data_IF_377183553784
#
_entry.id   IF_377183553784
#
_cell.length_a   1.000
_cell.length_b   1.000
_cell.length_c   1.000
_cell.angle_alpha   90.00
_cell.angle_beta   90.00
_cell.angle_gamma   90.00
#
_symmetry.space_group_name_H-M   'P 1'
#
loop_
_entity.id
_entity.type
_entity.pdbx_description
1 polymer ?
#
# COMPACT_ATOMS: atom_id res chain seq x y z
N UNK A 1 6.08 -15.60 -8.44
CA UNK A 1 7.09 -14.97 -9.08
C UNK A 1 7.95 -14.01 -7.74
N UNK A 2 8.99 -13.63 -8.62
CA UNK A 2 9.77 -12.92 -7.45
C UNK A 2 9.36 -11.46 -6.98
N UNK A 3 8.90 -10.60 -8.52
CA UNK A 3 8.29 -9.56 -8.95
C UNK A 3 7.10 -9.15 -9.62
N UNK A 4 6.45 -8.76 -10.35
CA UNK A 4 5.38 -8.20 -11.42
C UNK A 4 6.45 -7.95 -12.32
N UNK A 5 7.34 -7.47 -12.22
CA UNK A 5 8.09 -6.39 -12.79
C UNK A 5 9.20 -7.91 -13.41
N UNK A 6 9.39 -8.93 -13.25
CA UNK A 6 9.78 -9.82 -14.16
C UNK A 6 9.80 -10.79 -14.79
N UNK A 7 8.21 -10.66 -15.11
CA UNK A 7 7.75 -11.18 -16.09
C UNK A 7 7.73 -11.45 -17.93
N UNK A 8 8.03 -12.07 -18.80
CA UNK A 8 8.27 -11.98 -19.89
C UNK A 8 7.31 -12.90 -20.76
N UNK A 9 6.88 -12.50 -21.76
CA UNK A 9 6.10 -13.26 -23.00
C UNK A 9 6.99 -14.18 -23.50
N UNK A 10 7.08 -14.97 -23.81
CA UNK A 10 8.17 -15.73 -24.83
C UNK A 10 7.44 -15.75 -26.15
N UNK A 11 7.97 -15.46 -27.60
CA UNK A 11 6.87 -15.58 -28.61
C UNK A 11 7.85 -16.23 -29.29
N UNK A 12 7.82 -17.33 -30.00
CA UNK A 12 8.19 -18.00 -30.78
C UNK A 12 8.20 -17.38 -32.45
N UNK A 13 9.42 -16.61 -32.99
CA UNK A 13 8.99 -16.03 -34.09
C UNK A 13 8.80 -17.11 -35.58
N UNK A 14 7.86 -17.10 -35.86
CA UNK A 14 7.60 -17.70 -37.12
C UNK A 14 6.84 -16.95 -38.23
N UNK A 15 7.48 -17.26 -39.65
CA UNK A 15 6.83 -16.87 -40.99
C UNK A 15 5.41 -16.29 -40.76
N UNK A 16 4.50 -17.04 -40.51
CA UNK A 16 2.67 -16.49 -40.13
C UNK A 16 3.08 -15.96 -39.04
N UNK A 17 2.63 -14.44 -39.07
CA UNK A 17 2.57 -13.87 -37.39
C UNK A 17 1.21 -14.86 -36.70
N UNK A 18 0.48 -14.88 -37.05
CA UNK A 18 -1.35 -15.69 -36.75
C UNK A 18 -0.55 -17.05 -35.61
N UNK A 19 0.56 -17.56 -36.08
CA UNK A 19 0.75 -18.96 -36.03
C UNK A 19 1.66 -19.20 -34.49
N UNK A 20 1.36 -19.69 -33.50
CA UNK A 20 2.41 -19.91 -32.27
C UNK A 20 2.12 -21.34 -32.29
N UNK A 21 3.45 -21.19 -31.89
CA UNK A 21 3.83 -23.19 -30.95
C UNK A 21 4.71 -23.15 -29.97
N UNK A 22 5.09 -24.62 -29.83
CA UNK A 22 6.50 -25.09 -28.91
C UNK A 22 7.44 -24.24 -29.89
N UNK A 23 7.89 -24.15 -28.51
CA UNK A 23 9.53 -23.72 -29.36
C UNK A 23 10.72 -24.68 -29.29
N UNK A 24 11.67 -24.94 -30.44
CA UNK A 24 12.65 -25.64 -30.62
C UNK A 24 13.61 -24.80 -30.37
N UNK A 25 14.84 -25.63 -30.04
CA UNK A 25 16.28 -25.02 -29.89
C UNK A 25 17.10 -24.06 -31.13
N UNK A 26 16.60 -24.80 -32.18
CA UNK A 26 16.89 -23.76 -33.42
C UNK A 26 15.85 -22.46 -33.55
N UNK A 27 14.90 -22.61 -32.57
CA UNK A 27 13.74 -21.57 -33.04
C UNK A 27 14.26 -20.18 -32.68
N UNK A 28 13.82 -19.23 -33.18
CA UNK A 28 14.16 -17.84 -32.80
C UNK A 28 12.99 -17.38 -32.25
N UNK A 29 13.52 -16.97 -30.58
CA UNK A 29 12.67 -15.87 -30.20
C UNK A 29 12.87 -14.81 -29.70
N UNK A 30 11.53 -13.50 -29.46
CA UNK A 30 11.42 -12.59 -28.96
C UNK A 30 10.99 -12.32 -27.76
N UNK A 31 11.57 -11.59 -26.64
CA UNK A 31 10.95 -11.68 -25.23
C UNK A 31 10.01 -10.23 -25.05
N UNK A 32 8.95 -10.00 -25.04
CA UNK A 32 8.19 -9.26 -24.60
C UNK A 32 7.86 -8.58 -23.10
N UNK A 33 7.94 -7.51 -22.52
CA UNK A 33 7.94 -7.48 -21.02
C UNK A 33 6.29 -7.48 -20.82
N UNK A 34 5.99 -8.22 -19.80
CA UNK A 34 4.31 -8.35 -19.78
C UNK A 34 3.59 -7.27 -19.24
N UNK A 35 4.10 -6.50 -18.09
CA UNK A 35 3.60 -5.47 -17.65
C UNK A 35 3.56 -3.84 -18.39
N UNK A 36 4.85 -3.73 -19.13
CA UNK A 36 4.69 -2.75 -20.10
C UNK A 36 4.31 -2.91 -21.69
N UNK A 37 4.34 -4.40 -22.19
CA UNK A 37 4.58 -4.71 -23.74
C UNK A 37 5.29 -4.72 -24.59
N UNK A 38 6.63 -3.78 -24.04
CA UNK A 38 7.74 -3.45 -24.93
C UNK A 38 8.70 -5.09 -24.79
N UNK A 39 9.77 -5.03 -26.07
CA UNK A 39 10.27 -5.63 -26.42
C UNK A 39 11.64 -5.84 -25.95
N UNK A 40 12.13 -7.01 -25.61
CA UNK A 40 13.93 -6.84 -25.24
C UNK A 40 14.57 -6.95 -26.49
N UNK A 41 15.32 -5.71 -26.68
CA UNK A 41 16.84 -5.70 -27.97
C UNK A 41 17.90 -5.45 -27.25
N UNK A 42 18.94 -5.27 -28.49
CA UNK A 42 20.62 -5.20 -28.24
C UNK A 42 20.46 -4.08 -28.88
N UNK A 43 20.84 -2.79 -28.41
CA UNK A 43 21.17 -1.77 -29.39
C UNK A 43 23.24 -1.00 -28.81
N UNK A 44 23.30 -0.22 -29.53
CA UNK A 44 25.00 0.06 -29.46
C UNK A 44 25.12 0.99 -28.17
N UNK A 45 25.93 0.37 -27.50
CA UNK A 45 26.54 0.54 -26.49
C UNK A 45 26.91 2.51 -26.28
N UNK A 46 25.94 3.57 -26.00
CA UNK A 46 26.64 4.86 -26.00
C UNK A 46 28.01 5.18 -24.88
N UNK A 47 28.17 4.41 -24.40
CA UNK A 47 29.39 4.83 -23.51
C UNK A 47 30.59 3.78 -24.33
N UNK A 48 29.75 3.49 -25.76
CA UNK A 48 31.59 2.63 -26.77
C UNK A 48 32.39 3.53 -27.15
N UNK A 49 33.32 4.02 -26.83
CA UNK A 49 34.22 4.70 -27.81
C UNK A 49 34.53 3.28 -28.35
N UNK A 50 34.97 3.62 -29.77
CA UNK A 50 35.57 2.72 -30.50
C UNK A 50 36.80 3.30 -30.61
N UNK A 51 37.88 2.81 -30.08
CA UNK A 51 39.39 3.08 -30.34
C UNK A 51 39.66 3.29 -31.54
N UNK A 52 39.33 4.35 -32.44
CA UNK A 52 39.80 4.47 -34.08
C UNK A 52 41.36 3.11 -34.38
N UNK A 53 40.88 2.50 -34.71
CA UNK A 53 42.02 1.29 -34.85
C UNK A 53 42.34 1.61 -36.58
N UNK A 54 42.49 3.06 -37.27
CA UNK A 54 42.76 3.39 -38.36
C UNK A 54 43.85 4.96 -37.86
N UNK A 55 44.28 4.56 -36.73
CA UNK A 55 45.98 5.75 -36.84
C UNK A 55 46.82 5.26 -35.57
N UNK A 56 47.34 4.21 -36.19
CA UNK A 56 48.39 3.96 -35.12
C UNK A 56 49.27 2.46 -36.23
N UNK A 57 49.77 3.19 -37.08
CA UNK A 57 51.05 2.41 -37.98
C UNK A 57 52.34 3.03 -37.57
N UNK A 58 53.01 3.28 -36.83
CA UNK A 58 53.95 3.40 -36.09
C UNK A 58 53.59 3.16 -34.54
N UNK A 59 54.58 2.03 -33.89
CA UNK A 59 55.15 2.25 -32.61
C UNK A 59 55.42 0.70 -31.62
N UNK A 60 56.63 0.10 -31.49
CA UNK A 60 57.08 -0.83 -31.09
C UNK A 60 56.15 -2.30 -30.20
N UNK A 61 56.34 -3.52 -30.63
CA UNK A 61 56.03 -4.85 -30.41
C UNK A 61 55.94 -5.11 -29.16
N UNK A 62 56.56 -4.94 -28.20
CA UNK A 62 57.02 -4.81 -26.59
C UNK A 62 56.46 -4.62 -25.72
N UNK A 63 55.56 -3.69 -25.72
CA UNK A 63 54.67 -2.08 -24.74
C UNK A 63 53.45 -2.81 -24.86
N UNK A 64 52.82 -3.75 -25.48
CA UNK A 64 51.80 -4.17 -25.68
C UNK A 64 50.43 -5.02 -25.22
N UNK A 65 51.46 -5.93 -24.67
CA UNK A 65 51.49 -7.21 -23.52
C UNK A 65 51.19 -6.33 -22.15
N UNK A 66 51.71 -5.36 -21.48
CA UNK A 66 51.39 -4.93 -20.20
C UNK A 66 50.28 -3.92 -20.10
N UNK A 67 49.52 -3.49 -21.00
CA UNK A 67 48.26 -2.47 -21.10
C UNK A 67 47.13 -3.60 -21.84
N UNK A 68 47.36 -4.72 -22.23
CA UNK A 68 46.15 -5.66 -22.45
C UNK A 68 45.34 -6.28 -21.27
N UNK A 69 46.23 -6.23 -19.97
CA UNK A 69 46.57 -6.82 -19.04
C UNK A 69 45.32 -6.36 -17.87
N UNK A 70 44.85 -5.06 -18.21
CA UNK A 70 44.25 -4.15 -16.63
C UNK A 70 43.31 -3.37 -17.24
N UNK A 71 42.44 -3.49 -18.61
CA UNK A 71 41.24 -3.30 -19.09
C UNK A 71 40.27 -4.51 -18.70
N UNK A 72 39.60 -4.65 -17.78
CA UNK A 72 38.30 -5.40 -18.05
C UNK A 72 37.74 -5.69 -18.73
N UNK A 73 37.77 -6.78 -19.37
CA UNK A 73 36.31 -6.94 -20.22
C UNK A 73 35.34 -6.46 -20.17
N UNK A 74 35.17 -6.03 -19.17
CA UNK A 74 33.05 -5.55 -18.55
C UNK A 74 33.17 -4.31 -19.17
N UNK A 75 34.26 -3.36 -19.60
CA UNK A 75 34.42 -1.94 -19.71
C UNK A 75 34.24 -1.65 -21.66
N UNK A 76 34.32 -3.08 -22.58
CA UNK A 76 34.16 -3.11 -24.14
C UNK A 76 33.48 -3.90 -24.36
N UNK A 77 31.94 -3.47 -23.95
CA UNK A 77 30.87 -3.94 -24.16
C UNK A 77 30.13 -2.93 -25.79
N UNK A 78 30.06 -3.26 -26.60
CA UNK A 78 29.81 -2.72 -27.95
C UNK A 78 28.22 -2.34 -27.61
N UNK A 79 27.70 -3.61 -27.24
CA UNK A 79 26.23 -3.54 -27.11
C UNK A 79 25.28 -3.31 -25.68
N UNK A 80 24.32 -2.94 -25.53
CA UNK A 80 23.46 -3.13 -24.29
C UNK A 80 22.30 -3.59 -24.86
N UNK A 81 21.64 -4.22 -23.73
CA UNK A 81 20.22 -4.61 -23.74
C UNK A 81 19.30 -3.16 -23.33
N UNK A 82 18.04 -3.26 -23.80
CA UNK A 82 17.45 -2.01 -24.13
C UNK A 82 16.07 -2.69 -24.34
N UNK A 83 14.99 -1.37 -24.01
CA UNK A 83 13.65 -2.00 -23.77
C UNK A 83 13.51 -1.15 -25.31
N UNK A 84 12.46 -1.64 -26.50
CA UNK A 84 11.74 -1.40 -27.26
C UNK A 84 10.44 -0.68 -27.62
N UNK A 85 9.71 -0.43 -27.77
CA UNK A 85 8.31 -0.65 -27.82
C UNK A 85 7.47 -1.61 -28.94
N UNK A 86 8.09 -1.40 -30.23
CA UNK A 86 7.80 -2.71 -31.30
C UNK A 86 8.50 -3.59 -31.42
N UNK A 87 7.73 -4.89 -31.24
CA UNK A 87 8.45 -5.67 -31.53
C UNK A 87 9.10 -6.70 -32.60
N UNK A 88 8.90 -5.15 -34.03
CA UNK A 88 8.99 -6.13 -35.58
C UNK A 88 10.54 -5.77 -36.10
N UNK A 89 11.39 -5.10 -35.09
CA UNK A 89 12.83 -4.84 -35.41
C UNK A 89 13.59 -6.44 -35.41
N UNK A 90 14.88 -6.91 -36.02
CA UNK A 90 15.63 -7.75 -35.91
C UNK A 90 16.22 -7.58 -34.84
N UNK A 91 16.24 -6.34 -34.15
CA UNK A 91 17.14 -6.37 -32.83
C UNK A 91 16.62 -6.75 -31.57
N UNK A 92 15.59 -7.45 -32.08
CA UNK A 92 15.25 -7.96 -30.66
C UNK A 92 14.84 -9.19 -30.82
N UNK A 93 15.51 -9.70 -31.64
CA UNK A 93 15.07 -11.77 -31.75
C UNK A 93 16.61 -12.18 -31.17
N UNK A 94 16.12 -13.23 -30.41
CA UNK A 94 17.13 -13.88 -29.60
C UNK A 94 17.26 -15.46 -30.06
N UNK A 95 18.81 -16.08 -29.70
CA UNK A 95 18.49 -17.52 -30.32
C UNK A 95 18.85 -18.55 -29.25
N UNK A 96 18.48 -19.34 -28.22
CA UNK A 96 18.71 -19.87 -27.17
C UNK A 96 19.58 -21.33 -27.27
N UNK A 97 20.47 -20.71 -26.85
CA UNK A 97 21.63 -21.94 -26.64
C UNK A 97 21.53 -22.98 -25.17
N UNK A 98 22.02 -24.69 -25.34
CA UNK A 98 21.81 -25.13 -24.11
C UNK A 98 22.77 -25.25 -23.63
N UNK A 99 22.62 -25.47 -22.60
CA UNK A 99 24.24 -25.67 -21.25
C UNK A 99 24.21 -26.90 -21.42
N UNK A 100 23.51 -27.97 -21.77
CA UNK A 100 23.39 -29.53 -21.86
C UNK A 100 23.62 -30.16 -23.43
N UNK A 101 24.35 -30.97 -23.26
CA UNK A 101 24.28 -31.93 -25.18
C UNK A 101 22.80 -32.27 -25.27
N UNK A 102 22.08 -31.77 -26.10
CA UNK A 102 20.91 -31.73 -26.68
C UNK A 102 20.49 -31.59 -28.52
N UNK A 103 19.69 -32.41 -28.67
CA UNK A 103 19.81 -32.36 -30.00
C UNK A 103 18.77 -31.22 -30.56
N UNK A 104 19.40 -30.35 -31.58
CA UNK A 104 18.55 -29.19 -32.20
C UNK A 104 17.10 -28.94 -32.34
N UNK A 105 16.82 -30.06 -32.59
CA UNK A 105 15.28 -30.30 -32.79
C UNK A 105 14.61 -31.02 -31.82
N UNK A 106 14.86 -30.88 -30.61
CA UNK A 106 14.04 -30.85 -29.38
C UNK A 106 13.81 -30.01 -28.72
N UNK A 107 12.45 -30.24 -28.00
CA UNK A 107 11.70 -29.06 -27.65
C UNK A 107 12.83 -28.44 -26.32
N UNK A 108 12.47 -27.35 -26.16
CA UNK A 108 12.81 -26.70 -24.91
C UNK A 108 12.25 -26.72 -23.91
N UNK A 109 12.63 -27.84 -22.35
CA UNK A 109 12.03 -27.79 -21.73
C UNK A 109 11.41 -27.03 -20.52
N UNK A 110 10.35 -26.19 -19.70
CA UNK A 110 9.85 -25.35 -19.27
C UNK A 110 11.18 -24.98 -17.92
N UNK A 111 11.94 -25.79 -17.77
CA UNK A 111 12.72 -24.89 -16.53
C UNK A 111 14.37 -25.27 -16.61
N UNK A 112 14.76 -24.76 -17.85
CA UNK A 112 16.28 -25.02 -18.85
C UNK A 112 16.95 -23.84 -18.54
N UNK A 113 18.24 -24.05 -18.17
CA UNK A 113 19.23 -23.28 -18.47
C UNK A 113 20.18 -22.90 -19.60
N UNK A 114 19.44 -21.73 -19.97
CA UNK A 114 19.53 -21.42 -21.66
C UNK A 114 20.97 -20.26 -21.70
N UNK A 115 21.32 -19.74 -22.75
CA UNK A 115 22.26 -18.82 -22.87
C UNK A 115 21.63 -17.96 -24.04
N UNK A 116 21.38 -16.77 -23.94
CA UNK A 116 21.16 -15.83 -24.88
C UNK A 116 22.08 -15.53 -26.02
N UNK A 117 21.73 -15.24 -27.51
CA UNK A 117 22.47 -15.11 -28.49
C UNK A 117 22.05 -14.15 -29.25
N UNK A 118 22.01 -13.27 -29.38
CA UNK A 118 21.16 -11.86 -30.23
C UNK A 118 21.77 -11.74 -31.34
N UNK A 119 20.61 -12.31 -32.37
CA UNK A 119 20.98 -12.65 -33.88
C UNK A 119 21.36 -12.03 -34.61
N UNK A 120 21.45 -10.24 -34.58
CA UNK A 120 22.02 -9.14 -35.12
C UNK A 120 23.07 -8.97 -35.14
N UNK A 121 23.52 -8.94 -33.63
CA UNK A 121 25.07 -8.80 -33.70
C UNK A 121 25.82 -10.42 -33.59
N UNK A 122 25.09 -11.23 -33.23
CA UNK A 122 26.07 -12.33 -33.08
C UNK A 122 26.56 -11.94 -31.77
N UNK A 123 26.23 -11.43 -30.89
CA UNK A 123 27.38 -11.59 -29.88
C UNK A 123 26.16 -12.12 -28.45
N UNK A 124 26.61 -12.78 -27.87
CA UNK A 124 26.07 -13.27 -26.31
C UNK A 124 25.71 -12.25 -25.30
N UNK A 125 24.86 -12.79 -24.51
CA UNK A 125 24.39 -11.72 -23.53
C UNK A 125 25.67 -11.82 -22.20
N UNK A 126 25.66 -11.28 -21.84
CA UNK A 126 26.52 -11.15 -20.45
C UNK A 126 26.48 -10.57 -19.34
N UNK A 127 26.31 -10.50 -17.86
CA UNK A 127 25.84 -10.00 -16.54
C UNK A 127 27.31 -9.00 -16.52
N UNK A 128 27.15 -8.07 -15.82
CA UNK A 128 28.29 -6.49 -16.02
C UNK A 128 27.80 -6.13 -14.37
N UNK A 129 28.28 -5.52 -13.59
CA UNK A 129 28.91 -4.91 -12.18
C UNK A 129 28.36 -3.38 -12.15
N UNK A 130 27.94 -2.63 -13.87
CA UNK A 130 28.15 -1.56 -13.91
C UNK A 130 26.70 -1.13 -13.14
N UNK A 131 26.86 -0.02 -12.55
CA UNK A 131 25.25 0.62 -12.14
C UNK A 131 25.03 1.32 -12.72
N UNK A 132 23.54 1.31 -12.96
CA UNK A 132 22.43 2.44 -14.03
C UNK A 132 22.51 3.23 -12.82
N UNK A 133 21.87 3.05 -11.39
CA UNK A 133 21.19 4.01 -10.62
C UNK A 133 22.75 4.38 -9.58
N UNK A 134 23.29 5.37 -10.23
CA UNK A 134 24.45 5.69 -9.88
C UNK A 134 24.16 6.80 -8.54
N UNK A 135 23.08 7.61 -9.10
CA UNK A 135 22.51 8.29 -7.84
C UNK A 135 22.25 7.96 -6.68
N UNK A 136 22.10 7.01 -6.47
CA UNK A 136 21.57 6.09 -5.30
C UNK A 136 22.26 5.92 -4.11
N UNK A 137 22.35 6.13 -2.76
CA UNK A 137 23.11 5.44 -2.11
C UNK A 137 23.25 4.03 -1.97
N UNK A 138 22.50 3.14 -2.49
CA UNK A 138 23.01 1.49 -3.28
C UNK A 138 22.68 1.51 -4.29
N UNK A 139 23.09 1.18 -5.31
CA UNK A 139 22.85 0.91 -6.39
C UNK A 139 22.30 -0.46 -6.25
N UNK A 140 21.33 -1.00 -7.28
CA UNK A 140 20.47 -2.59 -6.85
C UNK A 140 20.47 -2.97 -8.76
N UNK A 141 20.23 -1.40 -9.66
CA UNK A 141 20.14 -1.75 -10.84
C UNK A 141 21.11 -2.08 -11.82
N UNK A 142 21.94 -3.24 -12.28
CA UNK A 142 22.68 -3.46 -13.15
C UNK A 142 22.85 -3.71 -14.54
N UNK A 143 23.35 -2.66 -15.45
CA UNK A 143 23.46 -2.97 -16.65
C UNK A 143 23.72 -4.60 -17.41
N UNK A 144 22.91 -4.99 -18.35
CA UNK A 144 22.97 -6.15 -19.16
C UNK A 144 23.98 -5.64 -20.49
N UNK A 145 24.79 -6.55 -20.58
CA UNK A 145 25.94 -6.05 -21.96
C UNK A 145 25.69 -7.47 -22.47
N UNK A 146 26.38 -6.91 -24.14
CA UNK A 146 26.48 -8.56 -25.12
C UNK A 146 27.75 -8.15 -25.25
N UNK A 147 28.58 -9.64 -25.37
CA UNK A 147 30.32 -9.76 -26.18
C UNK A 147 29.80 -10.91 -26.97
N UNK A 148 30.83 -10.87 -28.27
CA UNK A 148 31.44 -11.74 -28.79
C UNK A 148 31.93 -12.96 -28.31
N UNK A 149 32.02 -12.86 -26.89
CA UNK A 149 33.16 -13.99 -26.89
C UNK A 149 31.78 -14.96 -25.71
N UNK A 150 31.78 -16.19 -26.32
CA UNK A 150 30.46 -17.30 -25.57
C UNK A 150 31.83 -17.43 -24.03
N UNK A 151 30.23 -17.24 -22.85
CA UNK A 151 30.79 -17.65 -21.26
C UNK A 151 29.81 -19.17 -21.48
N UNK A 152 30.80 -19.56 -20.69
CA UNK A 152 29.96 -20.77 -20.52
C UNK A 152 29.93 -20.88 -18.83
N UNK A 153 29.79 -19.89 -18.02
CA UNK A 153 29.72 -19.48 -16.50
C UNK A 153 28.27 -18.80 -16.57
N UNK A 154 27.71 -18.27 -17.81
CA UNK A 154 26.77 -17.45 -17.55
C UNK A 154 25.82 -18.16 -18.71
N UNK A 155 24.72 -18.49 -18.02
CA UNK A 155 23.24 -19.08 -17.59
C UNK A 155 21.94 -18.25 -17.25
N UNK A 156 21.06 -18.16 -18.19
CA UNK A 156 19.73 -17.79 -17.54
C UNK A 156 18.86 -18.96 -17.14
N UNK A 157 18.03 -18.92 -16.41
CA UNK A 157 16.88 -20.15 -15.79
C UNK A 157 15.76 -19.66 -16.46
N UNK A 158 14.64 -20.38 -17.40
CA UNK A 158 13.93 -20.21 -17.76
C UNK A 158 12.67 -20.87 -16.65
N UNK A 159 11.98 -19.58 -16.05
CA UNK A 159 10.96 -20.57 -14.88
C UNK A 159 9.88 -19.99 -15.54
N UNK A 160 8.54 -21.40 -15.39
CA UNK A 160 7.40 -21.31 -15.46
C UNK A 160 6.76 -20.63 -14.85
N UNK A 161 5.92 -19.52 -15.04
CA UNK A 161 4.70 -18.73 -13.95
C UNK A 161 2.86 -19.39 -14.35
N UNK A 162 2.43 -19.29 -12.81
CA UNK A 162 1.46 -20.00 -12.87
C UNK A 162 0.49 -18.89 -14.07
N UNK A 163 -0.26 -19.33 -14.50
CA UNK A 163 -1.11 -18.66 -15.20
C UNK A 163 -2.42 -17.95 -14.37
N UNK A 164 -2.44 -18.31 -13.10
CA UNK A 164 -3.53 -17.35 -11.99
C UNK A 164 -2.56 -16.37 -11.26
N UNK A 165 -1.42 -16.75 -11.81
CA UNK A 165 -0.17 -15.24 -11.25
C UNK A 165 -0.70 -13.84 -12.70
N UNK A 166 -0.59 -14.02 -13.56
CA UNK A 166 -0.81 -13.57 -15.05
C UNK A 166 -2.08 -12.85 -14.89
N UNK A 167 -3.07 -14.16 -14.71
CA UNK A 167 -4.18 -13.46 -14.54
C UNK A 167 -4.58 -12.47 -13.23
N UNK A 168 -3.85 -12.73 -12.28
CA UNK A 168 -3.69 -11.59 -10.98
C UNK A 168 -3.13 -9.92 -11.52
N UNK A 169 -2.19 -10.35 -12.59
CA UNK A 169 -1.37 -9.19 -13.13
C UNK A 169 -1.81 -8.26 -13.62
N UNK A 170 -2.86 -9.18 -14.97
CA UNK A 170 -3.46 -8.30 -15.52
C UNK A 170 -4.90 -7.67 -15.04
N UNK A 171 -5.46 -8.30 -14.09
CA UNK A 171 -6.54 -7.80 -13.24
C UNK A 171 -6.19 -6.15 -12.62
N UNK A 172 -4.75 -6.30 -11.99
CA UNK A 172 -4.04 -5.09 -11.75
C UNK A 172 -3.94 -3.85 -12.22
N UNK A 173 -2.88 -4.85 -13.55
CA UNK A 173 -2.68 -3.41 -14.17
C UNK A 173 -3.90 -2.71 -15.10
N UNK A 174 -5.36 -3.00 -15.29
CA UNK A 174 -6.56 -2.66 -15.87
C UNK A 174 -7.26 -2.48 -14.51
N UNK A 175 -7.64 -2.88 -13.88
CA UNK A 175 -8.08 -1.92 -12.74
C UNK A 175 -7.46 -0.95 -12.46
N UNK A 176 -5.42 -0.51 -12.21
CA UNK A 176 -5.20 0.66 -12.21
C UNK A 176 -5.26 1.74 -13.53
N UNK A 177 -5.62 1.50 -14.60
CA UNK A 177 -5.83 2.16 -16.30
C UNK A 177 -7.43 2.90 -15.68
N UNK A 178 -8.40 2.17 -15.21
CA UNK A 178 -9.89 2.49 -15.32
C UNK A 178 -9.87 3.26 -14.00
N UNK A 179 -9.18 3.09 -12.79
CA UNK A 179 -9.15 3.75 -11.71
C UNK A 179 -8.81 5.33 -11.96
N UNK A 180 -7.23 5.18 -12.85
CA UNK A 180 -6.63 6.54 -13.30
C UNK A 180 -7.51 7.24 -14.10
N UNK A 181 -8.29 6.64 -14.83
CA UNK A 181 -9.08 7.26 -16.20
C UNK A 181 -10.55 8.10 -15.42
N UNK A 182 -10.77 7.62 -14.33
CA UNK A 182 -11.99 7.47 -13.87
C UNK A 182 -11.48 9.19 -12.30
N UNK A 183 -10.13 9.21 -11.65
CA UNK A 183 -10.00 10.09 -10.95
C UNK A 183 -9.45 11.02 -12.29
N UNK A 184 -9.27 10.91 -13.17
CA UNK A 184 -9.25 12.11 -13.62
C UNK A 184 -10.20 12.58 -14.66
N UNK A 185 -11.24 12.29 -14.69
CA UNK A 185 -12.94 12.62 -14.84
C UNK A 185 -13.80 13.02 -13.80
N UNK A 186 -13.10 12.84 -12.27
CA UNK A 186 -13.58 13.04 -11.26
C UNK A 186 -12.78 14.75 -10.67
N UNK A 187 -11.73 14.64 -11.12
CA UNK A 187 -10.85 16.04 -10.50
C UNK A 187 -11.71 17.27 -11.97
N UNK A 188 -12.16 16.30 -13.23
CA UNK A 188 -13.37 17.85 -13.93
C UNK A 188 -14.53 17.55 -14.09
N UNK A 189 -15.00 16.94 -12.78
CA UNK A 189 -16.50 17.14 -12.29
C UNK A 189 -17.26 16.38 -13.37
N UNK A 190 -16.74 15.50 -14.17
CA UNK A 190 -17.69 15.21 -15.70
C UNK A 190 -18.28 13.89 -15.48
N UNK A 191 -18.09 13.46 -14.13
CA UNK A 191 -18.49 11.79 -14.20
C UNK A 191 -19.81 11.43 -14.05
N UNK A 192 -19.83 10.42 -15.08
CA UNK A 192 -21.13 9.86 -15.74
C UNK A 192 -22.11 8.35 -14.13
N UNK A 193 -23.17 8.60 -13.89
CA UNK A 193 -23.76 7.22 -13.22
C UNK A 193 -23.25 6.26 -13.17
N UNK A 194 -23.09 6.04 -14.64
CA UNK A 194 -22.63 4.58 -15.38
C UNK A 194 -21.16 4.16 -14.56
N UNK A 195 -20.42 5.03 -15.04
CA UNK A 195 -18.89 5.05 -14.47
C UNK A 195 -18.53 4.75 -12.77
N UNK A 196 -19.95 5.90 -12.03
CA UNK A 196 -19.58 5.92 -11.02
C UNK A 196 -19.76 4.30 -10.23
N UNK A 197 -20.68 3.29 -10.87
CA UNK A 197 -21.38 2.29 -10.58
C UNK A 197 -20.22 1.03 -11.05
N UNK A 198 -19.88 1.40 -12.23
CA UNK A 198 -18.41 0.40 -12.32
C UNK A 198 -17.03 0.64 -11.30
N UNK A 199 -17.18 2.05 -10.80
CA UNK A 199 -15.75 2.04 -9.95
C UNK A 199 -16.31 1.24 -8.77
N UNK A 200 -17.68 1.31 -8.30
CA UNK A 200 -17.92 1.15 -6.81
C UNK A 200 -17.88 -0.45 -7.02
N UNK A 201 -18.18 -1.25 -8.27
CA UNK A 201 -17.94 -2.79 -9.12
C UNK A 201 -16.48 -3.12 -8.65
N UNK A 202 -15.46 -2.32 -9.29
CA UNK A 202 -14.11 -2.21 -9.49
C UNK A 202 -13.46 -2.57 -7.95
N UNK A 203 -14.09 -1.62 -7.23
CA UNK A 203 -13.23 -1.39 -5.90
C UNK A 203 -13.63 -2.21 -4.75
N UNK A 204 -15.10 -3.12 -5.03
CA UNK A 204 -15.35 -4.50 -4.03
C UNK A 204 -14.86 -5.51 -4.28
N UNK A 205 -14.46 -6.08 -5.75
CA UNK A 205 -13.59 -6.64 -6.65
C UNK A 205 -12.63 -6.55 -5.77
N UNK A 206 -11.46 -5.02 -6.03
CA UNK A 206 -10.25 -4.99 -5.42
C UNK A 206 -10.10 -5.47 -3.46
N UNK A 207 -11.07 -4.91 -3.48
CA UNK A 207 -10.77 -5.65 -1.95
C UNK A 207 -11.04 -7.38 -1.87
N UNK A 208 -11.96 -8.29 -2.30
CA UNK A 208 -11.85 -9.57 -2.81
C UNK A 208 -10.45 -10.06 -3.42
N UNK A 209 -10.20 -9.31 -4.02
CA UNK A 209 -8.80 -9.62 -4.97
C UNK A 209 -7.81 -9.93 -3.83
N UNK A 210 -7.24 -8.55 -3.26
CA UNK A 210 -6.51 -8.37 -2.20
C UNK A 210 -6.43 -9.58 -0.87
N UNK A 211 -7.71 -9.90 -0.27
CA UNK A 211 -8.13 -10.68 1.01
C UNK A 211 -8.11 -12.36 0.27
N UNK A 212 -8.08 -12.44 -1.16
CA UNK A 212 -8.30 -14.25 -2.04
C UNK A 212 -9.79 -14.40 -1.39
N UNK A 213 -10.73 -13.66 -0.72
CA UNK A 213 -11.78 -14.24 -0.86
C UNK A 213 -12.64 -14.31 -2.16
N UNK A 214 -14.08 -15.09 -1.86
CA UNK A 214 -14.74 -15.42 -2.87
C UNK A 214 -15.97 -14.23 -2.82
N UNK A 215 -16.38 -13.60 -3.77
CA UNK A 215 -17.64 -13.14 -3.46
C UNK A 215 -18.85 -13.78 -3.01
N UNK A 216 -19.44 -13.42 -1.93
CA UNK A 216 -20.30 -14.45 -0.81
C UNK A 216 -21.48 -13.18 -1.11
N UNK A 217 -21.72 -12.14 -1.68
CA UNK A 217 -22.91 -11.26 -2.13
C UNK A 217 -23.08 -10.55 -0.50
N UNK A 218 -22.18 -10.65 0.01
CA UNK A 218 -22.21 -9.89 1.16
C UNK A 218 -21.93 -8.87 1.40
N UNK A 219 -21.83 -7.61 2.46
CA UNK A 219 -21.23 -5.85 1.98
C UNK A 219 -19.41 -5.96 2.63
N UNK A 220 -18.90 -6.07 1.38
CA UNK A 220 -17.72 -5.91 1.35
C UNK A 220 -17.01 -5.19 2.77
N UNK A 221 -17.65 -4.18 3.16
CA UNK A 221 -16.73 -3.23 4.16
C UNK A 221 -17.54 -4.15 5.53
N UNK A 222 -18.30 -4.89 5.45
CA UNK A 222 -18.61 -5.43 7.05
C UNK A 222 -17.92 -6.96 7.03
N UNK A 223 -17.25 -7.66 6.21
CA UNK A 223 -16.43 -8.97 5.80
C UNK A 223 -14.92 -8.87 6.70
N UNK A 224 -14.97 -9.99 7.46
CA UNK A 224 -13.78 -9.66 8.33
C UNK A 224 -13.02 -10.67 7.67
N UNK A 225 -11.85 -10.45 6.98
CA UNK A 225 -10.76 -11.36 6.04
C UNK A 225 -9.95 -11.48 7.12
N UNK A 226 -9.24 -12.82 7.06
CA UNK A 226 -8.49 -13.51 8.72
C UNK A 226 -7.05 -13.12 8.10
N UNK A 227 -6.84 -13.25 6.62
CA UNK A 227 -5.15 -13.37 5.77
C UNK A 227 -5.22 -12.66 4.64
N UNK A 228 -4.86 -11.38 4.52
CA UNK A 228 -4.47 -10.92 3.39
C UNK A 228 -3.36 -11.57 2.18
N UNK A 229 -3.99 -11.64 1.01
CA UNK A 229 -2.62 -12.21 0.08
C UNK A 229 -1.18 -11.32 -0.08
N UNK A 230 -0.38 -11.97 0.20
CA UNK A 230 1.28 -10.85 0.12
C UNK A 230 1.40 -10.56 -1.17
N UNK A 231 1.15 -11.22 -2.25
CA UNK A 231 1.53 -10.97 -3.43
C UNK A 231 1.20 -10.52 -4.26
N UNK A 232 -0.56 -10.66 -3.69
CA UNK A 232 -1.28 -9.47 -4.18
C UNK A 232 -1.42 -8.04 -3.89
N UNK A 233 -1.12 -8.25 -2.19
CA UNK A 233 -0.48 -6.93 -1.70
C UNK A 233 0.44 -5.95 -2.31
N UNK A 234 1.69 -6.65 -2.58
CA UNK A 234 2.28 -6.29 -2.95
C UNK A 234 2.29 -5.92 -5.08
N UNK A 235 1.24 -6.56 -5.95
CA UNK A 235 0.95 -6.23 -6.78
C UNK A 235 0.01 -5.28 -6.69
N UNK A 236 -1.12 -4.88 -5.98
CA UNK A 236 -1.24 -3.30 -5.60
C UNK A 236 -0.61 -2.22 -5.70
N UNK A 237 0.55 -2.15 -4.93
CA UNK A 237 1.38 -1.48 -5.03
C UNK A 237 2.59 -1.29 -6.16
N UNK A 238 2.95 -2.00 -6.35
CA UNK A 238 3.89 -2.16 -8.42
C UNK A 238 3.22 -2.26 -8.97
N UNK A 239 1.81 -2.02 -9.50
CA UNK A 239 1.21 -1.82 -10.83
C UNK A 239 0.40 -0.05 -10.58
N UNK A 240 0.75 0.43 -9.24
CA UNK A 240 0.46 1.74 -8.69
C UNK A 240 -1.04 2.05 -8.91
N UNK A 241 -2.02 0.87 -8.04
CA UNK A 241 -3.44 0.89 -7.58
C UNK A 241 -3.38 1.37 -6.68
N UNK A 242 -2.60 1.56 -5.54
CA UNK A 242 -2.61 2.23 -4.17
C UNK A 242 -2.59 4.10 -4.55
N UNK A 243 -1.76 4.13 -5.78
CA UNK A 243 -1.32 6.22 -5.79
C UNK A 243 -2.74 6.22 -6.84
N UNK A 244 -3.38 5.40 -7.52
CA UNK A 244 -4.55 5.82 -7.98
C UNK A 244 -6.00 5.94 -7.05
N UNK A 245 -5.74 5.21 -5.73
CA UNK A 245 -7.02 5.34 -4.80
C UNK A 245 -6.95 6.56 -3.95
N UNK A 246 -5.69 6.66 -3.92
CA UNK A 246 -5.70 8.17 -3.24
C UNK A 246 -5.75 9.37 -4.43
N UNK A 247 -5.38 9.09 -5.44
CA UNK A 247 -5.66 10.24 -6.74
C UNK A 247 -7.55 10.27 -6.62
N UNK A 248 -8.02 8.74 -6.62
CA UNK A 248 -9.20 9.11 -6.69
C UNK A 248 -10.40 9.55 -5.32
N UNK A 249 -9.52 9.31 -4.16
CA UNK A 249 -9.75 10.29 -2.57
C UNK A 249 -9.46 11.22 -2.80
N UNK A 250 -8.43 12.40 -3.49
CA UNK A 250 -8.02 13.69 -3.85
C UNK A 250 -8.40 14.14 -4.63
N UNK A 251 -9.30 13.48 -5.55
CA UNK A 251 -9.99 14.02 -7.32
C UNK A 251 -11.09 15.08 -6.99
N UNK A 252 -11.95 14.45 -5.85
CA UNK A 252 -13.32 15.10 -5.58
C UNK A 252 -13.17 16.77 -4.80
N UNK A 253 -11.64 17.12 -3.89
CA UNK A 253 -11.66 17.98 -3.61
C UNK A 253 -10.96 18.90 -3.99
N UNK A 254 -10.45 18.25 -5.06
CA UNK A 254 -9.03 19.28 -5.50
C UNK A 254 -9.31 19.95 -6.43
N UNK A 255 -9.24 21.45 -6.25
CA UNK A 255 -9.16 22.65 -7.00
C UNK A 255 -8.64 22.17 -8.34
N UNK A 256 -9.59 22.19 -9.73
CA UNK A 256 -8.82 22.55 -11.03
C UNK A 256 -8.95 23.16 -11.85
N UNK A 257 -9.27 24.75 -11.24
CA UNK A 257 -9.75 25.65 -11.98
C UNK A 257 -11.25 26.24 -12.07
N UNK A 258 -12.01 25.35 -11.58
CA UNK A 258 -13.16 25.33 -12.10
C UNK A 258 -14.08 25.61 -10.30
N UNK A 259 -13.45 25.12 -9.65
CA UNK A 259 -13.35 25.02 -8.17
C UNK A 259 -13.33 23.18 -7.64
N UNK A 260 -13.17 22.98 -6.20
CA UNK A 260 -13.66 21.68 -6.36
C UNK A 260 -14.78 21.29 -6.38
N UNK A 261 -15.15 19.78 -7.04
CA UNK A 261 -16.47 19.34 -7.33
C UNK A 261 -16.80 19.10 -6.39
N UNK A 262 -16.52 18.80 -5.03
CA UNK A 262 -17.10 18.42 -3.93
C UNK A 262 -16.22 18.99 -2.58
N UNK A 263 -16.98 19.80 -1.08
CA UNK A 263 -17.03 19.98 0.34
C UNK A 263 -16.36 18.81 1.03
N UNK A 264 -15.26 18.42 1.74
CA UNK A 264 -15.24 17.81 2.82
C UNK A 264 -16.67 17.39 3.48
N UNK A 265 -17.41 18.91 4.08
CA UNK A 265 -18.60 19.24 4.49
C UNK A 265 -19.83 18.63 3.91
N UNK A 266 -19.97 18.23 2.51
CA UNK A 266 -20.91 18.19 1.96
C UNK A 266 -21.30 16.73 1.83
N UNK A 267 -19.87 16.31 2.48
CA UNK A 267 -19.93 14.57 2.25
C UNK A 267 -20.99 14.16 3.59
N UNK A 268 -21.12 14.72 4.27
CA UNK A 268 -22.87 14.22 4.96
C UNK A 268 -23.98 14.61 4.65
N UNK A 269 -24.27 15.03 3.27
CA UNK A 269 -25.20 14.81 2.64
C UNK A 269 -25.96 13.72 1.80
N UNK A 270 -26.68 13.25 1.90
CA UNK A 270 -27.62 12.15 1.41
C UNK A 270 -27.26 12.17 -0.16
N UNK A 271 -27.28 13.41 -0.80
CA UNK A 271 -26.67 13.46 -1.65
C UNK A 271 -25.71 12.82 -2.84
N UNK A 272 -24.93 12.91 -1.88
CA UNK A 272 -23.28 12.36 -1.92
C UNK A 272 -23.16 11.16 -1.16
N UNK A 273 -24.13 9.98 -1.19
CA UNK A 273 -24.15 9.24 -0.39
C UNK A 273 -23.69 7.91 -1.75
N UNK A 274 -23.44 7.84 -3.01
CA UNK A 274 -23.38 7.23 -3.53
C UNK A 274 -20.91 7.46 -3.28
N UNK A 275 -20.84 8.92 -3.66
CA UNK A 275 -19.36 9.20 -3.36
C UNK A 275 -19.11 8.19 -1.87
N UNK A 276 -19.78 8.58 -0.81
CA UNK A 276 -19.02 8.34 0.41
C UNK A 276 -18.55 7.09 0.52
N UNK A 277 -19.78 6.20 -0.01
CA UNK A 277 -19.60 4.66 -0.54
C UNK A 277 -18.27 4.51 -1.04
N UNK A 278 -17.71 4.79 -2.30
CA UNK A 278 -16.82 4.82 -3.06
C UNK A 278 -15.39 4.98 -2.25
N UNK A 279 -15.78 6.10 -1.44
CA UNK A 279 -14.32 6.64 -0.33
C UNK A 279 -14.17 5.76 0.83
N UNK A 280 -15.39 4.87 1.60
CA UNK A 280 -15.33 3.90 2.22
C UNK A 280 -14.51 2.49 1.77
N UNK A 281 -14.85 2.26 0.48
CA UNK A 281 -14.49 1.56 0.03
C UNK A 281 -12.55 1.34 -0.20
N UNK A 282 -12.44 2.39 -1.01
CA UNK A 282 -10.99 2.49 -0.79
C UNK A 282 -10.59 2.82 0.21
N UNK A 283 -10.95 3.00 1.18
CA UNK A 283 -10.07 2.93 2.55
C UNK A 283 -10.37 1.70 3.10
N UNK A 284 -11.27 0.93 3.00
CA UNK A 284 -11.53 -0.47 3.03
C UNK A 284 -10.32 -1.63 2.10
N UNK A 285 -10.05 -1.11 1.22
CA UNK A 285 -9.10 -1.02 -0.05
C UNK A 285 -7.54 -0.44 0.92
N UNK A 286 -7.58 0.28 0.66
CA UNK A 286 -5.73 0.87 1.98
C UNK A 286 -5.75 -0.36 3.22
N UNK A 287 -7.06 -0.47 3.84
CA UNK A 287 -7.16 -1.24 4.94
C UNK A 287 -5.99 -2.64 4.56
N UNK A 288 -6.85 -3.33 3.78
CA UNK A 288 -6.29 -4.65 3.36
C UNK A 288 -5.45 -4.79 2.57
N UNK A 289 -4.50 -4.03 2.08
CA UNK A 289 -3.52 -3.60 1.18
C UNK A 289 -1.99 -3.25 2.59
N UNK A 290 -2.56 -2.69 3.19
CA UNK A 290 -1.78 -2.85 4.49
C UNK A 290 -1.06 -3.66 5.66
N UNK A 291 -2.38 -4.61 6.14
CA UNK A 291 -2.29 -5.36 6.83
C UNK A 291 -0.48 -6.13 7.07
N UNK A 292 -0.22 -6.19 8.00
CA UNK A 292 1.20 -7.11 8.33
C UNK A 292 2.04 -6.72 6.92
N UNK A 293 2.00 -5.83 6.32
CA UNK A 293 2.80 -5.64 5.22
C UNK A 293 3.86 -4.12 5.06
N UNK A 294 4.78 -4.61 5.68
CA UNK A 294 6.11 -2.70 6.44
C UNK A 294 6.22 -1.83 4.90
N UNK A 295 6.27 -2.61 3.70
CA UNK A 295 6.56 -1.68 2.55
C UNK A 295 5.59 -0.83 2.33
N UNK A 296 4.49 -1.50 2.20
CA UNK A 296 2.56 -0.50 1.98
C UNK A 296 2.56 0.04 3.34
N UNK A 297 2.67 -0.43 4.13
CA UNK A 297 2.22 0.80 5.42
C UNK A 297 3.52 2.11 5.24
N UNK A 298 4.48 1.87 4.75
CA UNK A 298 5.51 3.17 4.62
C UNK A 298 4.97 3.82 3.31
N UNK A 299 4.36 3.37 2.59
CA UNK A 299 4.12 4.03 1.26
C UNK A 299 2.64 4.61 1.17
N UNK A 300 1.89 4.27 2.00
CA UNK A 300 0.49 4.57 3.15
C UNK A 300 0.78 5.20 3.52
N UNK A 301 2.04 5.84 4.92
CA UNK A 301 2.29 6.87 5.34
C UNK A 301 2.78 7.93 5.17
N UNK A 302 2.93 8.16 3.69
CA UNK A 302 3.58 9.09 3.21
C UNK A 302 2.35 10.03 3.17
N UNK A 303 0.99 9.90 3.04
CA UNK A 303 -0.21 10.54 2.58
C UNK A 303 -0.87 10.10 3.95
N UNK A 304 -0.53 10.45 4.97
CA UNK A 304 -1.03 10.46 6.51
C UNK A 304 -1.69 11.95 6.75
N UNK A 305 -0.86 12.64 6.49
CA UNK A 305 -1.58 14.14 6.73
C UNK A 305 -2.84 14.34 6.21
N UNK A 306 -2.87 13.77 4.32
CA UNK A 306 -4.35 13.73 3.63
C UNK A 306 -5.34 12.95 4.76
N UNK A 307 -5.25 11.92 4.46
CA UNK A 307 -6.08 10.51 5.46
C UNK A 307 -6.91 11.17 6.92
N UNK A 308 -6.00 12.29 7.60
CA UNK A 308 -6.24 12.53 8.70
C UNK A 308 -7.54 13.53 8.33
N UNK A 309 -7.68 14.44 7.29
CA UNK A 309 -8.52 15.53 7.05
C UNK A 309 -9.53 15.38 6.71
N UNK A 310 -9.84 13.77 6.28
CA UNK A 310 -10.86 13.18 5.70
C UNK A 310 -11.67 11.97 6.99
N UNK A 311 -11.18 12.52 8.42
CA UNK A 311 -11.72 11.40 9.57
C UNK A 311 -12.86 12.51 9.85
N UNK A 312 -13.83 11.64 9.98
CA UNK A 312 -15.34 12.34 11.03
C UNK A 312 -16.11 12.82 10.06
N UNK A 313 -15.99 12.14 8.57
CA UNK A 313 -16.58 12.44 7.77
C UNK A 313 -17.43 10.97 7.35
N UNK A 314 -17.35 10.28 8.03
CA UNK A 314 -18.50 8.56 8.08
C UNK A 314 -17.48 7.92 6.69
N UNK A 315 -16.36 8.08 6.48
CA UNK A 315 -15.74 7.41 4.89
C UNK A 315 -14.67 6.31 5.88
N UNK A 316 -14.81 5.92 6.89
CA UNK A 316 -13.86 4.88 7.26
C UNK A 316 -12.44 4.80 7.31
N UNK A 317 -11.89 6.35 7.08
CA UNK A 317 -10.69 6.67 7.35
C UNK A 317 -9.17 6.30 8.41
N UNK A 318 -10.92 6.12 9.77
CA UNK A 318 -10.13 5.97 11.11
C UNK A 318 -9.82 4.72 11.44
N UNK A 319 -10.64 3.53 10.62
CA UNK A 319 -10.20 2.18 10.86
C UNK A 319 -8.85 2.25 10.06
N UNK A 320 -8.61 2.50 9.29
CA UNK A 320 -7.38 2.58 8.22
C UNK A 320 -6.02 2.92 8.77
N UNK A 321 -6.40 4.58 9.34
CA UNK A 321 -5.32 5.04 10.12
C UNK A 321 -5.00 4.59 11.49
N UNK A 322 -5.92 3.90 12.35
CA UNK A 322 -5.71 3.21 13.40
C UNK A 322 -4.57 1.61 12.91
N UNK A 323 -5.39 1.09 11.82
CA UNK A 323 -4.70 -0.77 11.30
C UNK A 323 -3.26 0.08 11.02
N UNK A 324 -3.06 1.62 10.53
CA UNK A 324 -1.71 2.09 10.31
C UNK A 324 -0.84 1.63 11.30
N UNK A 325 -0.83 2.36 12.48
CA UNK A 325 -0.35 2.65 13.37
C UNK A 325 -0.26 1.53 14.45
N UNK A 326 -1.21 0.86 14.54
CA UNK A 326 -0.91 -0.38 15.20
C UNK A 326 0.77 -0.83 15.11
N UNK A 327 1.08 -1.08 16.15
CA UNK A 327 2.71 -2.06 16.16
C UNK A 327 3.63 -1.09 14.99
N UNK A 328 3.39 0.07 14.95
CA UNK A 328 3.91 0.76 13.64
C UNK A 328 5.01 1.49 14.02
N UNK A 329 6.23 1.66 15.79
CA UNK A 329 7.03 2.25 16.16
C UNK A 329 7.73 3.45 15.50
N UNK A 330 8.39 2.93 14.65
CA UNK A 330 8.96 4.26 13.57
C UNK A 330 7.90 4.79 12.93
N UNK A 331 6.71 4.45 12.41
CA UNK A 331 5.73 5.80 11.84
C UNK A 331 5.08 6.24 12.88
N UNK A 332 4.80 5.64 14.03
CA UNK A 332 4.37 6.67 14.82
C UNK A 332 5.57 7.87 15.76
N UNK A 333 6.64 7.39 15.81
CA UNK A 333 7.67 8.26 15.95
C UNK A 333 8.32 9.51 14.93
N UNK A 334 7.99 9.52 14.05
CA UNK A 334 8.26 10.00 12.57
C UNK A 334 6.88 10.86 12.33
N UNK A 335 5.62 10.65 12.41
CA UNK A 335 4.82 11.17 11.72
C UNK A 335 3.07 11.22 12.52
N UNK A 336 3.56 11.39 14.05
CA UNK A 336 2.64 11.56 14.91
C UNK A 336 3.32 12.55 15.70
N UNK A 337 2.40 14.11 15.18
CA UNK A 337 3.01 15.63 15.85
C UNK A 337 1.31 15.89 16.88
N UNK A 338 1.86 16.92 17.87
CA UNK A 338 1.03 17.55 18.63
C UNK A 338 -0.54 17.88 17.82
N UNK A 339 -0.30 18.52 16.85
CA UNK A 339 -1.67 19.44 15.95
C UNK A 339 -2.41 17.91 15.79
N UNK A 340 -1.63 16.79 15.31
CA UNK A 340 -2.55 15.69 15.20
C UNK A 340 -3.35 15.01 16.20
N UNK A 341 -2.66 14.56 17.57
CA UNK A 341 -3.77 14.43 18.46
C UNK A 341 -4.43 15.47 18.63
N UNK A 342 -4.50 17.02 18.65
CA UNK A 342 -5.43 17.61 18.83
C UNK A 342 -6.48 17.12 17.88
N UNK A 343 -6.56 16.77 16.73
CA UNK A 343 -6.96 16.32 15.80
C UNK A 343 -7.83 15.37 16.16
N UNK A 344 -7.30 14.47 16.59
CA UNK A 344 -7.92 13.45 17.28
C UNK A 344 -8.78 13.47 18.95
N UNK A 345 -8.62 14.28 19.41
CA UNK A 345 -9.23 14.90 20.99
C UNK A 345 -10.37 15.45 20.21
N UNK A 346 -10.32 16.49 19.12
CA UNK A 346 -11.54 17.05 18.93
C UNK A 346 -12.39 16.22 17.87
N UNK A 347 -12.02 15.15 17.84
CA UNK A 347 -13.22 14.39 16.82
C UNK A 347 -13.71 13.24 18.25
N UNK A 348 -12.85 12.76 19.13
CA UNK A 348 -13.63 12.43 20.39
C UNK A 348 -14.45 13.38 21.11
N UNK A 349 -14.61 14.50 20.85
CA UNK A 349 -15.43 15.13 21.24
C UNK A 349 -16.49 15.67 20.31
N UNK A 350 -16.49 15.32 18.78
CA UNK A 350 -17.53 15.44 18.07
C UNK A 350 -18.33 14.59 17.88
N UNK A 351 -18.15 13.37 17.98
CA UNK A 351 -18.34 11.95 17.81
C UNK A 351 -18.79 11.02 19.10
N UNK A 352 -18.07 11.37 20.40
CA UNK A 352 -18.07 10.78 21.48
C UNK A 352 -18.43 9.28 21.70
N UNK A 353 -17.73 8.47 20.68
CA UNK A 353 -17.49 7.41 20.69
C UNK A 353 -16.28 6.76 21.05
N UNK A 354 -16.08 5.61 21.68
CA UNK A 354 -15.06 4.85 22.36
C UNK A 354 -14.26 4.49 21.79
N UNK A 355 -14.64 4.06 20.55
CA UNK A 355 -13.36 3.72 19.53
C UNK A 355 -12.11 4.88 19.63
N UNK A 356 -12.66 5.73 19.72
CA UNK A 356 -11.35 6.94 19.18
C UNK A 356 -10.18 7.28 20.71
N UNK A 357 -11.31 6.40 21.67
CA UNK A 357 -10.20 6.23 22.75
C UNK A 357 -9.68 5.42 23.10
N UNK A 358 -9.84 4.55 22.24
CA UNK A 358 -9.12 3.11 22.01
C UNK A 358 -8.37 3.16 20.98
N UNK A 359 -8.22 4.10 19.67
CA UNK A 359 -7.09 4.62 19.84
C UNK A 359 -6.31 5.40 19.99
N UNK A 360 -7.05 6.22 20.66
CA UNK A 360 -5.29 6.89 21.19
C UNK A 360 -4.73 6.18 22.40
N UNK A 361 -5.17 4.99 23.02
CA UNK A 361 -4.70 4.21 23.67
C UNK A 361 -3.20 3.08 23.25
N UNK A 362 -4.05 3.19 21.84
CA UNK A 362 -3.35 2.01 20.94
C UNK A 362 -1.84 2.91 20.25
N UNK A 363 -2.02 4.03 20.30
CA UNK A 363 -0.79 4.82 20.26
C UNK A 363 0.31 4.74 21.14
N UNK A 364 -0.55 5.12 22.36
CA UNK A 364 0.63 4.76 23.35
C UNK A 364 1.40 3.43 23.57
N UNK A 365 1.16 2.46 23.18
CA UNK A 365 1.73 0.91 22.98
C UNK A 365 2.42 0.65 22.08
N UNK A 366 3.42 0.26 21.28
CA UNK A 366 3.76 -0.50 20.20
C UNK A 366 4.37 -1.74 20.32
N UNK A 367 4.26 -2.93 20.32
CA UNK A 367 4.51 -4.27 20.57
C UNK A 367 5.03 -4.64 21.74
N UNK A 368 3.84 -4.50 22.31
CA UNK A 368 3.87 -4.25 23.86
C UNK A 368 4.73 -3.53 24.59
N UNK A 369 5.44 -2.75 24.22
CA UNK A 369 6.22 -1.36 24.53
C UNK A 369 5.45 0.10 24.70
N UNK A 370 6.01 0.66 25.62
CA UNK A 370 5.63 2.41 25.65
C UNK A 370 6.35 3.19 25.06
N UNK A 371 5.96 3.96 24.50
CA UNK A 371 6.56 5.24 23.53
C UNK A 371 6.31 6.21 24.61
N UNK A 372 7.47 6.57 25.07
CA UNK A 372 7.47 7.93 25.90
C UNK A 372 7.00 9.42 25.45
N UNK A 373 7.50 9.56 24.14
CA UNK A 373 7.29 10.72 23.47
C UNK A 373 5.71 11.17 22.76
N UNK A 374 5.21 9.80 22.68
CA UNK A 374 3.73 10.10 22.01
C UNK A 374 2.99 10.03 23.50
N UNK A 375 3.69 9.36 24.41
CA UNK A 375 2.64 9.11 26.05
C UNK A 375 2.69 10.94 26.29
N UNK A 376 3.58 11.36 26.35
CA UNK A 376 4.22 13.05 26.74
C UNK A 376 2.88 13.78 25.71
N UNK A 377 3.02 13.71 24.46
CA UNK A 377 1.97 14.78 23.77
C UNK A 377 0.57 14.36 23.96
N UNK A 378 0.13 13.18 24.27
CA UNK A 378 -1.51 12.52 24.40
C UNK A 378 -1.52 13.15 25.78
N UNK A 379 -0.45 12.92 26.74
CA UNK A 379 -0.94 13.81 28.41
C UNK A 379 -1.20 15.51 28.42
N UNK A 380 -0.32 15.55 27.04
CA UNK A 380 -0.30 17.20 27.59
C UNK A 380 -1.55 17.98 26.51
N UNK A 381 -2.39 16.78 25.44
CA UNK A 381 -3.35 17.62 24.58
C UNK A 381 -4.81 16.90 25.50
N UNK A 382 -4.73 15.84 25.92
CA UNK A 382 -6.11 15.39 26.57
C UNK A 382 -6.24 15.98 28.22
N UNK A 383 -5.11 16.11 28.92
CA UNK A 383 -4.79 16.21 30.32
C UNK A 383 -4.79 17.95 30.38
N UNK A 384 -5.11 19.10 29.37
CA UNK A 384 -5.74 19.96 28.95
C UNK A 384 -6.44 20.88 29.65
N UNK A 385 -7.06 21.43 30.84
CA UNK A 385 -7.99 21.84 31.34
C UNK A 385 -8.59 22.50 30.10
N UNK A 386 -8.62 22.56 28.70
CA UNK A 386 -9.50 23.07 27.53
C UNK A 386 -10.26 22.02 27.26
N UNK A 387 -9.30 21.17 27.46
CA UNK A 387 -9.93 19.54 26.60
C UNK A 387 -10.64 18.15 28.25
N UNK A 388 -11.21 19.33 29.18
CA UNK A 388 -11.99 18.35 30.23
C UNK A 388 -13.59 18.52 30.36
N UNK A 389 -13.83 18.65 28.98
CA UNK A 389 -15.56 18.37 28.92
C UNK A 389 -15.44 16.96 27.86
N UNK A 390 -14.12 16.47 27.85
CA UNK A 390 -14.00 15.05 27.01
C UNK A 390 -14.08 13.99 28.37
N UNK A 391 -13.67 14.33 28.96
CA UNK A 391 -13.31 13.69 30.64
C UNK A 391 -14.41 13.39 31.22
N UNK A 392 -14.28 12.44 31.59
CA UNK A 392 -15.51 12.21 32.89
C UNK A 392 -14.76 12.25 34.46
N UNK A 393 -15.61 13.60 35.20
CA UNK A 393 -15.20 13.61 36.41
C UNK A 393 -15.76 12.34 37.35
N UNK A 394 -14.99 11.82 38.41
CA UNK A 394 -14.92 10.80 39.08
C UNK A 394 -15.08 11.26 40.62
N UNK A 395 -16.31 11.66 41.49
CA UNK A 395 -16.30 11.93 42.50
C UNK A 395 -17.08 10.64 44.04
N UNK A 396 -16.01 10.68 45.20
CA UNK A 396 -16.50 10.37 46.32
C UNK A 396 -17.62 11.20 47.03
N UNK A 397 -18.82 10.60 46.79
CA UNK A 397 -20.03 11.87 47.35
C UNK A 397 -20.17 10.51 48.89
N UNK A 398 -20.37 11.80 50.00
CA UNK A 398 -20.91 11.16 51.25
C UNK A 398 -22.06 10.98 51.31
N UNK A 399 -22.90 10.16 50.93
CA UNK A 399 -24.40 10.45 51.77
C UNK A 399 -24.98 10.41 52.96
N UNK A 400 -25.22 11.16 53.74
CA UNK A 400 -25.58 11.42 55.29
C UNK A 400 -27.14 11.02 54.88
N UNK A 401 -27.45 9.85 55.03
CA UNK A 401 -29.11 9.78 55.84
C UNK A 401 -29.40 10.75 56.82
N UNK A 402 -30.06 11.81 56.73
CA UNK A 402 -30.55 12.00 57.96
C UNK A 402 -31.91 11.40 58.34
N UNK A 403 -32.11 10.56 58.71
CA UNK A 403 -33.37 9.74 59.14
C UNK A 403 -33.96 10.83 59.97
N UNK A 404 -35.21 11.80 59.06
CA UNK A 404 -35.76 12.29 60.27
C UNK A 404 -37.22 11.24 60.73
N UNK A 405 -36.77 10.49 62.09
CA UNK A 405 -37.29 9.82 62.97
C UNK A 405 -38.59 10.56 63.69
N UNK A 406 -39.66 10.86 63.25
CA UNK A 406 -40.91 11.36 64.52
C UNK A 406 -40.60 10.62 65.79
N UNK A 407 -40.07 11.29 66.79
CA UNK A 407 -39.82 10.85 68.26
C UNK A 407 -40.35 9.34 68.98
N UNK A 408 -39.74 8.29 69.10
CA UNK A 408 -39.96 7.86 70.59
C UNK A 408 -38.62 7.20 71.09
N UNK A 409 -38.46 7.82 72.29
CA UNK A 409 -37.66 7.18 73.07
C UNK A 409 -36.30 6.41 73.43
N UNK A 410 -35.45 6.71 73.79
CA UNK A 410 -34.33 6.20 74.70
C UNK A 410 -32.86 5.99 73.60
N UNK A 411 -32.26 6.73 73.85
CA UNK A 411 -30.41 6.16 73.38
C UNK A 411 -30.29 5.48 72.43
N UNK A 412 -29.74 5.68 71.31
CA UNK A 412 -29.17 5.36 70.49
C UNK A 412 -28.50 6.56 69.78
N UNK A 413 -26.92 6.29 70.01
CA UNK A 413 -25.72 6.95 68.53
C UNK A 413 -25.96 5.77 67.74
N UNK A 414 -27.07 5.75 66.84
CA UNK A 414 -26.96 4.86 65.68
C UNK A 414 -25.82 5.74 64.76
N UNK A 415 -24.81 5.46 64.34
CA UNK A 415 -23.35 5.48 63.64
C UNK A 415 -24.41 5.53 62.44
N UNK A 416 -24.89 6.37 61.86
CA UNK A 416 -25.39 6.50 59.93
C UNK A 416 -24.42 6.01 59.44
N UNK A 417 -24.50 5.01 59.02
CA UNK A 417 -23.84 3.94 57.62
C UNK A 417 -23.49 5.51 56.35
N UNK A 418 -22.07 5.97 57.13
CA UNK A 418 -21.91 7.37 55.89
C UNK A 418 -21.39 6.23 54.49
N UNK A 419 -23.09 6.05 53.71
CA UNK A 419 -22.51 4.66 52.50
C UNK A 419 -21.43 6.07 51.47
N UNK A 420 -20.60 5.85 51.50
CA UNK A 420 -19.73 6.29 50.46
C UNK A 420 -20.09 5.69 49.10
N UNK A 421 -20.85 6.51 48.04
CA UNK A 421 -20.68 5.96 46.74
C UNK A 421 -20.05 7.12 45.84
N UNK A 422 -19.90 6.69 44.50
CA UNK A 422 -19.14 6.63 43.49
C UNK A 422 -19.70 7.77 42.63
N UNK A 423 -20.35 8.52 42.43
CA UNK A 423 -20.92 9.87 41.45
C UNK A 423 -19.72 10.07 40.00
N UNK A 424 -20.42 9.69 38.79
CA UNK A 424 -19.75 10.51 37.72
C UNK A 424 -20.25 11.79 37.20
N UNK A 425 -19.60 12.47 36.75
CA UNK A 425 -20.15 13.75 36.20
C UNK A 425 -19.51 13.87 35.12
N UNK A 426 -20.44 14.15 33.69
CA UNK A 426 -19.53 14.56 32.16
C UNK A 426 -21.02 15.28 31.66
N UNK A 427 -20.20 16.03 30.57
CA UNK A 427 -21.12 16.71 29.60
C UNK A 427 -21.62 16.01 28.89
N UNK A 428 -23.01 16.00 28.77
CA UNK A 428 -23.73 15.31 27.14
C UNK A 428 -23.56 16.46 26.11
N UNK A 429 -24.21 15.49 25.19
CA UNK A 429 -23.91 16.42 23.64
C UNK A 429 -24.19 17.81 23.39
N UNK A 430 -25.56 18.20 24.45
CA UNK A 430 -25.99 19.45 24.37
C UNK A 430 -25.35 20.56 25.27
N UNK A 431 -23.83 19.92 26.07
CA UNK A 431 -22.91 20.61 27.16
C UNK A 431 -23.43 20.92 28.42
N UNK A 432 -24.97 20.66 28.45
CA UNK A 432 -25.28 20.21 29.58
C UNK A 432 -24.46 19.20 31.04
N UNK A 433 -24.23 19.50 32.36
CA UNK A 433 -23.48 18.55 32.96
C UNK A 433 -24.25 17.84 33.57
N UNK A 434 -24.20 16.66 33.44
CA UNK A 434 -25.33 15.75 33.94
C UNK A 434 -24.35 14.87 34.84
N UNK A 435 -25.25 14.04 36.23
CA UNK A 435 -24.31 13.23 37.19
C UNK A 435 -25.22 12.66 37.82
N UNK A 436 -24.68 11.23 37.67
CA UNK A 436 -25.66 9.82 38.29
C UNK A 436 -24.90 9.33 39.12
N UNK A 437 -25.15 8.00 40.12
CA UNK A 437 -24.18 7.58 40.88
C UNK A 437 -23.87 6.26 40.00
N UNK A 438 -22.74 5.40 40.46
CA UNK A 438 -22.91 4.24 39.59
C UNK A 438 -23.53 3.23 39.70
N UNK A 439 -24.19 3.00 40.38
CA UNK A 439 -25.31 2.28 41.44
C UNK A 439 -26.43 2.16 40.30
N UNK A 440 -26.83 3.29 40.23
CA UNK A 440 -28.01 3.69 39.35
C UNK A 440 -28.03 3.48 37.89
N UNK A 441 -26.38 3.95 37.31
CA UNK A 441 -25.95 3.98 35.95
C UNK A 441 -26.00 2.64 35.22
N UNK A 442 -25.38 1.75 36.35
CA UNK A 442 -25.41 0.10 36.23
C UNK A 442 -26.50 -1.21 35.92
N UNK A 443 -27.56 0.00 37.35
CA UNK A 443 -28.88 -0.48 37.07
C UNK A 443 -29.70 -0.33 35.60
N UNK A 444 -29.40 1.02 35.45
CA UNK A 444 -30.52 1.18 34.35
C UNK A 444 -29.73 1.10 32.81
N UNK A 445 -28.69 0.46 32.95
CA UNK A 445 -27.74 -0.32 31.74
C UNK A 445 -28.07 -1.69 31.81
N UNK A 446 -28.66 -2.12 32.82
CA UNK A 446 -29.50 -3.41 33.20
C UNK A 446 -30.35 -3.76 32.82
N UNK A 447 -31.35 -2.66 32.25
CA UNK A 447 -32.71 -2.61 32.28
C UNK A 447 -33.21 -2.13 31.01
N UNK A 448 -31.57 -1.68 30.10
CA UNK A 448 -31.75 -1.64 28.63
C UNK A 448 -31.54 0.00 28.10
N UNK A 449 -31.06 0.78 29.58
CA UNK A 449 -31.03 2.43 28.64
C UNK A 449 -29.93 2.34 28.10
N UNK A 450 -30.00 2.76 26.81
CA UNK A 450 -28.76 3.11 25.85
C UNK A 450 -28.24 3.99 26.14
N UNK A 451 -28.61 4.94 26.86
CA UNK A 451 -27.47 6.23 26.99
C UNK A 451 -26.78 5.95 28.07
N UNK A 452 -27.75 5.59 29.42
CA UNK A 452 -26.50 4.97 30.20
C UNK A 452 -25.25 3.98 29.66
N UNK A 453 -25.74 2.73 28.93
CA UNK A 453 -24.66 2.28 28.35
C UNK A 453 -23.67 2.46 28.02
N UNK A 454 -24.01 3.32 26.85
CA UNK A 454 -22.92 4.44 25.99
C UNK A 454 -22.17 5.26 26.84
N UNK A 455 -22.85 5.64 28.44
CA UNK A 455 -21.40 6.52 29.19
C UNK A 455 -20.69 5.74 29.82
N UNK A 456 -21.23 4.12 30.19
CA UNK A 456 -20.26 2.99 30.71
C UNK A 456 -20.05 2.56 29.78
N UNK A 457 -19.68 2.54 28.73
CA UNK A 457 -18.71 2.27 27.72
C UNK A 457 -17.80 2.91 27.52
N UNK A 458 -18.17 4.21 27.75
CA UNK A 458 -17.16 5.29 27.25
C UNK A 458 -16.33 5.67 28.98
N UNK A 459 -16.58 5.50 29.71
CA UNK A 459 -15.94 5.64 31.20
C UNK A 459 -14.94 4.39 31.16
#
# INVERSE_FOLDING_TARGET
ATSSKALWEVEVVQHDPCRGGAGYWNSLFRFKHLATGHYLAAEVNPDYEEDDLECQSSLDPEQDASRRGLRSAQEKMAYSLVSVPEGNDISSIFELDPTTLRGGDSLVPRNSYVRLRHLCTNTWVHSTNIPIDKEEEKPVMLKIGTSPVKEDKEAFAIVPVSPAEVRDLDFANDASKVLGSIAGKLEKGTITQNERRSVTKLLEDLVYFVTGGTNSGQDVLEVVFSKPNRERQKLMREQNILKQIFKLLQAPFTDSGDGPMLRLEELGDQRHAPFRHICRLCYRVLRHSQQDYRKNQEYIAKQFGFMQKQIGYDVLAEDTITALLHNNRKLLEKHITAAEIDTFVSLVRKNREPRFLDYLSDLCVSMNKSIPVTQELICKAVLNPANADILIETKLVLSRFEFEEVSSGENALEVGEDEEEVWLFWRDSNKEIRSKSIRELAQDAKEGQKEDRDVLSYY
#
